data_IF_626017136888
#
_entry.id   IF_626017136888
#
_cell.length_a   1.000
_cell.length_b   1.000
_cell.length_c   1.000
_cell.angle_alpha   90.00
_cell.angle_beta   90.00
_cell.angle_gamma   90.00
#
_symmetry.space_group_name_H-M   'P 1'
#
loop_
_entity.id
_entity.type
_entity.pdbx_description
1 polymer ?
#
# COMPACT_ATOMS: atom_id res chain seq x y z
N UNK A 1 5.29 69.95 -38.64
CA UNK A 1 5.29 68.35 -38.48
C UNK A 1 4.97 68.06 -37.05
N UNK A 2 3.54 67.57 -35.81
CA UNK A 2 3.43 67.30 -35.56
C UNK A 2 3.87 65.70 -35.07
N UNK A 3 4.85 65.31 -34.43
CA UNK A 3 4.56 64.10 -33.56
C UNK A 3 3.97 63.20 -33.19
N UNK A 4 2.78 62.44 -33.00
CA UNK A 4 2.08 61.96 -32.29
C UNK A 4 2.75 60.82 -31.66
N UNK A 5 3.15 60.80 -30.04
CA UNK A 5 3.70 59.75 -29.20
C UNK A 5 2.40 58.45 -29.24
N UNK A 6 2.26 57.25 -29.49
CA UNK A 6 1.40 56.36 -29.64
C UNK A 6 2.14 55.85 -28.13
N UNK A 7 1.03 55.93 -27.06
CA UNK A 7 1.37 54.94 -25.93
C UNK A 7 0.63 53.78 -26.02
N UNK A 8 1.91 52.88 -25.98
CA UNK A 8 1.46 51.55 -26.05
C UNK A 8 1.41 50.91 -24.47
N UNK A 9 -0.22 50.67 -24.26
CA UNK A 9 -0.80 50.04 -22.53
C UNK A 9 0.39 48.57 -22.57
N UNK A 10 1.52 48.92 -21.81
CA UNK A 10 2.08 46.99 -21.05
C UNK A 10 0.69 46.53 -20.46
N UNK A 11 -0.15 45.79 -20.91
CA UNK A 11 -0.73 44.58 -19.97
C UNK A 11 0.35 43.90 -19.73
N UNK A 12 0.62 44.04 -18.40
CA UNK A 12 1.64 42.56 -17.41
C UNK A 12 0.16 42.04 -16.83
N UNK A 13 0.36 40.74 -18.16
CA UNK A 13 -0.64 39.70 -17.28
C UNK A 13 0.45 39.08 -16.56
N UNK A 14 0.10 39.48 -15.13
CA UNK A 14 1.42 38.31 -13.68
C UNK A 14 0.31 36.86 -13.50
N UNK A 15 0.45 36.12 -14.79
CA UNK A 15 0.71 34.93 -14.65
C UNK A 15 1.45 34.22 -13.10
N UNK A 16 1.03 34.68 -12.58
CA UNK A 16 1.22 33.81 -10.65
C UNK A 16 1.43 32.49 -10.74
N UNK A 17 2.07 31.62 -11.71
CA UNK A 17 2.14 30.83 -11.51
C UNK A 17 2.34 30.13 -10.46
N UNK A 18 1.94 29.81 -8.95
CA UNK A 18 1.78 29.53 -8.02
C UNK A 18 2.78 27.91 -8.57
N UNK A 19 4.21 27.65 -7.66
CA UNK A 19 4.04 26.41 -8.05
C UNK A 19 3.85 25.75 -7.43
N UNK A 20 3.00 24.62 -7.42
CA UNK A 20 3.11 23.10 -6.59
C UNK A 20 4.27 23.10 -5.99
N UNK A 21 3.79 21.88 -4.86
CA UNK A 21 4.91 21.26 -4.31
C UNK A 21 6.10 20.26 -5.03
N UNK A 22 7.20 20.82 -5.37
CA UNK A 22 7.97 19.56 -6.05
C UNK A 22 7.09 18.12 -6.15
N UNK A 23 7.06 18.11 -4.83
CA UNK A 23 7.03 16.53 -4.33
C UNK A 23 5.39 16.18 -5.34
N UNK A 24 4.36 17.08 -5.08
CA UNK A 24 3.22 16.51 -5.89
C UNK A 24 3.58 16.75 -7.73
N UNK A 25 4.19 17.59 -7.56
CA UNK A 25 4.13 17.52 -8.93
C UNK A 25 4.96 16.89 -10.05
N UNK A 26 5.51 16.23 -9.32
CA UNK A 26 6.94 15.24 -9.95
C UNK A 26 5.73 13.54 -10.21
N UNK A 27 4.75 13.39 -8.75
CA UNK A 27 3.76 12.42 -8.43
C UNK A 27 2.33 12.07 -9.58
N UNK A 28 1.94 13.40 -9.87
CA UNK A 28 0.58 13.63 -10.21
C UNK A 28 0.48 14.64 -10.93
N UNK A 29 -0.58 14.41 -12.01
CA UNK A 29 -0.62 15.34 -13.30
C UNK A 29 -2.66 15.43 -12.82
N UNK A 30 -2.85 16.70 -12.59
CA UNK A 30 -4.25 17.63 -13.10
C UNK A 30 -4.72 17.59 -14.29
N UNK A 31 -5.48 16.93 -14.95
CA UNK A 31 -6.02 16.78 -15.80
C UNK A 31 -7.46 17.39 -15.99
N UNK A 32 -7.30 18.31 -16.41
CA UNK A 32 -8.56 19.32 -17.00
C UNK A 32 -9.01 19.25 -17.90
N UNK A 33 -10.69 19.21 -18.88
CA UNK A 33 -11.26 19.57 -19.85
C UNK A 33 -10.57 20.97 -20.29
N UNK A 34 -11.63 20.59 -21.51
CA UNK A 34 -11.36 22.15 -22.38
C UNK A 34 -11.57 23.23 -21.57
N UNK A 35 -12.66 23.31 -21.22
CA UNK A 35 -13.67 24.47 -19.97
C UNK A 35 -12.98 24.56 -18.89
N UNK A 36 -11.60 23.81 -18.36
CA UNK A 36 -10.87 24.13 -17.36
C UNK A 36 -11.44 23.29 -16.46
N UNK A 37 -12.08 22.54 -15.96
CA UNK A 37 -12.75 21.95 -15.28
C UNK A 37 -11.89 20.40 -14.36
N UNK A 38 -11.36 20.01 -13.38
CA UNK A 38 -10.76 18.96 -13.19
C UNK A 38 -11.97 17.92 -13.14
N UNK A 39 -10.92 16.83 -14.18
CA UNK A 39 -11.74 16.02 -15.16
C UNK A 39 -11.10 14.59 -14.06
N UNK A 40 -10.00 14.62 -13.78
CA UNK A 40 -8.86 13.83 -12.88
C UNK A 40 -7.62 13.82 -12.35
N UNK A 41 -7.18 13.12 -11.88
CA UNK A 41 -6.17 13.02 -10.94
C UNK A 41 -5.25 12.06 -11.08
N UNK A 42 -4.43 11.89 -11.97
CA UNK A 42 -3.28 10.66 -12.64
C UNK A 42 -2.17 10.43 -11.61
N UNK A 43 -1.78 9.66 -11.68
CA UNK A 43 -0.08 9.49 -11.54
C UNK A 43 0.66 9.28 -12.56
N UNK A 44 1.75 9.93 -12.63
CA UNK A 44 2.65 9.86 -13.52
C UNK A 44 3.46 8.65 -14.09
N UNK A 45 3.63 7.91 -12.99
CA UNK A 45 4.38 6.59 -13.29
C UNK A 45 3.27 5.59 -13.26
N UNK A 46 2.80 4.91 -14.38
CA UNK A 46 2.33 3.88 -14.53
C UNK A 46 3.16 3.16 -15.65
N UNK A 47 3.54 2.17 -15.66
CA UNK A 47 4.24 1.02 -16.10
C UNK A 47 3.41 0.69 -17.34
N UNK A 48 3.57 1.55 -18.22
CA UNK A 48 2.85 0.56 -19.71
C UNK A 48 2.65 -1.13 -20.38
N UNK A 49 4.50 -1.05 -19.72
CA UNK A 49 4.64 -2.82 -19.45
C UNK A 49 4.71 -3.40 -18.54
N UNK A 50 3.55 -3.60 -17.71
CA UNK A 50 3.01 -4.79 -16.57
C UNK A 50 4.27 -6.18 -17.12
N UNK A 51 4.39 -6.83 -16.10
CA UNK A 51 5.90 -7.94 -16.36
C UNK A 51 5.44 -8.76 -14.84
N UNK A 52 4.90 -9.67 -14.56
CA UNK A 52 5.34 -10.56 -13.03
C UNK A 52 6.60 -10.55 -12.82
N UNK A 53 7.65 -11.07 -13.50
CA UNK A 53 9.12 -11.75 -13.61
C UNK A 53 9.94 -10.44 -12.26
N UNK A 54 9.49 -9.35 -12.22
CA UNK A 54 10.40 -8.14 -11.45
C UNK A 54 9.66 -8.99 -10.14
N UNK A 55 8.86 -9.56 -9.52
CA UNK A 55 8.32 -10.39 -8.20
C UNK A 55 8.83 -11.32 -8.02
N UNK A 56 8.74 -12.33 -9.18
CA UNK A 56 8.88 -13.90 -9.49
C UNK A 56 10.77 -13.57 -8.89
N UNK A 57 11.59 -12.75 -9.17
CA UNK A 57 13.00 -12.90 -9.04
C UNK A 57 12.76 -12.01 -7.38
N UNK A 58 12.42 -11.13 -7.22
CA UNK A 58 12.58 -10.55 -5.55
C UNK A 58 12.22 -11.66 -4.96
N UNK A 59 11.30 -12.67 -4.74
CA UNK A 59 10.87 -13.48 -3.68
C UNK A 59 11.14 -14.95 -4.28
N UNK A 60 12.14 -14.88 -5.34
CA UNK A 60 13.59 -16.21 -5.22
C UNK A 60 14.80 -15.83 -4.23
N UNK A 61 14.68 -14.69 -4.65
CA UNK A 61 16.29 -13.77 -4.00
C UNK A 61 15.72 -14.02 -2.49
N UNK A 62 14.29 -13.44 -1.89
CA UNK A 62 14.13 -13.42 -0.66
C UNK A 62 14.22 -15.20 -0.26
N UNK A 63 13.71 -15.82 -0.60
CA UNK A 63 13.80 -17.35 -0.13
C UNK A 63 15.41 -17.85 -0.20
N UNK A 64 16.09 -17.25 -1.33
CA UNK A 64 17.17 -18.22 -1.28
C UNK A 64 18.41 -17.30 -0.37
N UNK A 65 17.83 -16.15 0.11
CA UNK A 65 18.89 -15.34 0.95
C UNK A 65 18.63 -15.68 2.59
N UNK A 66 17.25 -16.38 2.63
CA UNK A 66 16.96 -16.26 3.92
C UNK A 66 17.36 -17.77 4.27
N UNK A 67 17.14 -18.80 3.84
CA UNK A 67 18.08 -20.33 3.76
C UNK A 67 19.26 -20.12 3.59
N UNK A 68 20.28 -19.18 3.15
CA UNK A 68 21.50 -18.97 3.52
C UNK A 68 22.01 -18.04 5.03
N UNK A 69 20.59 -17.30 5.70
CA UNK A 69 20.66 -16.80 6.88
C UNK A 69 20.63 -17.75 7.89
N UNK A 70 19.60 -18.84 7.50
CA UNK A 70 19.48 -19.82 8.49
C UNK A 70 20.42 -20.59 8.52
N UNK A 71 21.21 -20.83 7.95
CA UNK A 71 23.15 -21.43 8.07
C UNK A 71 23.42 -21.14 9.07
N UNK A 72 23.69 -20.10 9.40
CA UNK A 72 24.57 -19.62 10.57
C UNK A 72 23.15 -19.45 11.98
N UNK A 73 23.30 -20.68 11.88
CA UNK A 73 22.08 -21.09 13.45
C UNK A 73 22.16 -20.47 15.08
N UNK A 74 23.17 -19.86 15.27
CA UNK A 74 23.05 -19.15 16.62
C UNK A 74 22.50 -17.79 16.50
N UNK A 75 22.65 -17.14 15.75
CA UNK A 75 22.42 -15.91 15.10
C UNK A 75 21.42 -15.79 14.72
N UNK A 76 20.69 -16.74 13.65
CA UNK A 76 19.08 -16.69 13.45
C UNK A 76 18.09 -17.06 14.28
N UNK A 77 18.47 -18.25 15.05
CA UNK A 77 17.50 -18.56 16.48
C UNK A 77 17.13 -17.18 16.87
N UNK A 78 17.81 -16.43 17.39
CA UNK A 78 17.45 -15.16 18.18
C UNK A 78 16.82 -14.42 17.82
N UNK A 79 17.31 -14.50 16.47
CA UNK A 79 16.43 -13.53 15.58
C UNK A 79 14.89 -13.77 15.04
N UNK A 80 14.43 -15.36 14.44
CA UNK A 80 13.07 -15.53 14.65
C UNK A 80 12.66 -15.95 16.27
N UNK A 81 13.37 -16.27 16.95
CA UNK A 81 12.36 -15.87 18.52
C UNK A 81 11.72 -14.47 19.06
N UNK A 82 12.70 -13.62 18.36
CA UNK A 82 12.22 -12.00 18.59
C UNK A 82 11.05 -11.58 17.56
N UNK A 83 11.40 -12.06 16.60
CA UNK A 83 10.48 -12.07 15.51
C UNK A 83 8.93 -12.80 16.08
N UNK A 84 8.79 -14.25 16.50
CA UNK A 84 7.93 -15.13 16.86
C UNK A 84 7.16 -14.21 18.30
N UNK A 85 8.17 -14.00 19.25
CA UNK A 85 7.82 -12.76 20.77
C UNK A 85 7.12 -11.66 20.04
N UNK A 86 7.18 -10.73 18.60
CA UNK A 86 6.66 -9.82 18.70
C UNK A 86 5.32 -10.10 18.08
N UNK A 87 5.01 -10.90 17.34
CA UNK A 87 3.89 -11.72 16.71
C UNK A 87 2.93 -12.51 18.03
N UNK A 88 3.95 -12.51 18.54
CA UNK A 88 2.66 -12.75 20.61
C UNK A 88 2.81 -11.53 21.45
N UNK A 89 3.35 -10.39 20.65
CA UNK A 89 3.39 -9.15 21.88
C UNK A 89 2.50 -8.53 22.22
N UNK A 90 0.81 -8.72 21.88
CA UNK A 90 -0.22 -8.26 22.41
C UNK A 90 -1.47 -9.04 22.58
N UNK A 91 -2.01 -8.53 23.73
CA UNK A 91 -3.20 -9.08 24.10
C UNK A 91 -4.81 -8.87 24.07
N UNK A 92 -5.64 -9.71 23.96
CA UNK A 92 -6.03 -10.85 24.45
C UNK A 92 -5.03 -12.28 23.24
N UNK A 93 -4.10 -12.36 24.07
CA UNK A 93 -3.35 -13.70 23.04
C UNK A 93 -4.44 -14.46 23.47
N UNK A 94 -5.29 -15.26 22.32
CA UNK A 94 -6.11 -16.60 22.34
C UNK A 94 -5.17 -17.77 21.94
N UNK A 95 -6.35 -19.05 21.91
CA UNK A 95 -4.94 -20.07 21.55
C UNK A 95 -4.78 -19.91 20.17
N UNK A 96 -5.83 -19.70 19.66
CA UNK A 96 -5.67 -19.62 18.20
C UNK A 96 -4.70 -18.41 17.40
N UNK A 97 -4.12 -17.64 18.27
CA UNK A 97 -3.17 -16.59 17.95
C UNK A 97 -1.99 -17.35 17.93
N UNK A 98 -1.16 -18.08 19.29
CA UNK A 98 -0.90 -19.23 19.48
C UNK A 98 -0.71 -20.37 18.74
N UNK A 99 -1.65 -20.86 18.01
CA UNK A 99 -1.73 -22.06 16.92
C UNK A 99 -1.00 -21.67 15.72
N UNK A 100 -1.64 -20.00 15.55
CA UNK A 100 -1.00 -19.11 14.48
C UNK A 100 0.31 -18.82 14.13
N UNK A 101 1.05 -18.64 15.10
CA UNK A 101 2.67 -18.47 15.11
C UNK A 101 3.45 -19.68 15.21
N UNK A 102 2.56 -20.85 15.88
CA UNK A 102 3.30 -22.19 15.62
C UNK A 102 3.53 -22.10 14.11
N UNK A 103 2.24 -22.10 13.44
CA UNK A 103 2.63 -22.53 11.82
C UNK A 103 3.11 -21.65 11.28
N UNK A 104 3.39 -20.33 11.59
CA UNK A 104 4.56 -20.04 11.39
C UNK A 104 5.35 -20.26 11.08
N UNK A 105 6.49 -20.63 12.77
CA UNK A 105 7.41 -20.85 12.96
C UNK A 105 7.64 -22.21 11.82
N UNK A 106 6.58 -23.11 11.77
CA UNK A 106 7.05 -24.36 10.94
C UNK A 106 7.13 -24.10 9.39
N UNK A 107 6.38 -22.85 9.05
CA UNK A 107 6.92 -22.48 7.68
C UNK A 107 7.63 -22.04 7.36
N UNK A 108 8.35 -21.23 7.95
CA UNK A 108 9.75 -20.55 8.15
C UNK A 108 10.47 -21.67 7.90
N UNK A 109 10.83 -22.60 9.24
CA UNK A 109 11.60 -23.67 9.68
C UNK A 109 11.91 -24.35 8.22
N UNK A 110 10.70 -24.64 7.43
CA UNK A 110 10.56 -25.94 7.00
C UNK A 110 11.02 -24.90 5.38
N UNK A 111 11.14 -23.68 5.05
CA UNK A 111 12.22 -23.20 3.63
C UNK A 111 12.85 -23.67 3.63
N UNK A 112 14.28 -24.07 4.18
CA UNK A 112 15.47 -25.10 3.21
C UNK A 112 14.91 -26.06 2.78
N UNK A 113 13.92 -27.10 3.00
CA UNK A 113 12.98 -27.95 2.56
C UNK A 113 12.79 -27.67 0.95
N UNK A 114 12.82 -26.56 0.42
CA UNK A 114 12.23 -25.95 -0.63
C UNK A 114 13.23 -26.13 -1.78
N UNK A 115 12.95 -26.91 -2.78
CA UNK A 115 13.88 -26.84 -3.95
C UNK A 115 13.25 -25.61 -4.53
N UNK A 116 13.90 -24.53 -4.35
CA UNK A 116 13.39 -22.74 -5.02
C UNK A 116 13.53 -22.87 -6.88
N UNK A 117 14.42 -23.47 -6.93
CA UNK A 117 14.62 -23.11 -8.90
C UNK A 117 13.92 -23.98 -9.27
N UNK A 118 14.03 -24.93 -9.02
CA UNK A 118 12.83 -26.60 -9.70
C UNK A 118 11.76 -25.94 -9.07
N UNK A 119 11.28 -25.87 -8.08
CA UNK A 119 9.58 -25.28 -7.87
C UNK A 119 8.96 -23.92 -8.54
N UNK A 120 10.18 -23.15 -8.73
CA UNK A 120 10.18 -21.79 -10.05
C UNK A 120 9.94 -22.42 -11.14
N UNK A 121 10.53 -23.16 -11.85
CA UNK A 121 10.58 -23.61 -13.28
C UNK A 121 9.23 -23.87 -13.24
N UNK A 122 9.11 -25.37 -12.73
CA UNK A 122 7.87 -26.09 -13.25
C UNK A 122 6.69 -25.43 -12.80
N UNK A 123 6.64 -24.32 -11.67
CA UNK A 123 5.68 -23.68 -12.35
C UNK A 123 5.60 -22.61 -13.19
N UNK A 124 7.03 -21.97 -14.12
CA UNK A 124 6.58 -21.47 -15.27
C UNK A 124 6.37 -22.46 -16.49
N UNK A 125 6.84 -23.37 -16.31
CA UNK A 125 7.09 -24.02 -17.21
C UNK A 125 5.39 -24.78 -17.80
N UNK A 126 4.18 -24.55 -17.03
CA UNK A 126 2.83 -24.52 -16.97
C UNK A 126 2.44 -23.68 -17.69
N UNK A 127 2.66 -22.58 -17.98
CA UNK A 127 2.01 -21.58 -18.52
C UNK A 127 1.11 -21.00 -18.25
N UNK A 128 0.66 -21.16 -16.56
CA UNK A 128 -0.23 -20.75 -16.08
C UNK A 128 -0.08 -19.17 -15.37
N UNK A 129 1.19 -18.98 -15.16
CA UNK A 129 1.77 -17.84 -14.79
C UNK A 129 2.05 -16.54 -15.97
N UNK A 130 2.05 -17.42 -16.94
CA UNK A 130 2.25 -15.99 -18.33
C UNK A 130 0.96 -15.32 -18.91
N UNK A 131 -0.28 -16.92 -18.63
CA UNK A 131 -1.55 -16.67 -19.35
C UNK A 131 -2.03 -15.53 -18.07
N UNK A 132 -1.63 -15.48 -16.88
CA UNK A 132 -2.28 -14.70 -15.93
C UNK A 132 -1.48 -13.01 -16.11
N UNK A 133 -0.28 -13.05 -16.54
CA UNK A 133 0.22 -11.90 -16.95
C UNK A 133 -0.49 -11.10 -17.84
N UNK A 134 -0.74 -11.79 -18.75
CA UNK A 134 -1.80 -11.28 -20.27
C UNK A 134 -3.34 -10.77 -19.78
N UNK A 135 -3.91 -11.53 -19.06
CA UNK A 135 -4.97 -11.38 -19.16
C UNK A 135 -5.09 -10.51 -17.67
N UNK A 136 -4.21 -10.63 -16.38
CA UNK A 136 -4.10 -8.83 -15.75
C UNK A 136 -4.27 -7.64 -17.01
N UNK A 137 -2.89 -8.07 -17.70
CA UNK A 137 -2.34 -7.07 -18.44
C UNK A 137 -3.33 -5.84 -18.93
N UNK A 138 -4.21 -7.02 -19.71
CA UNK A 138 -5.90 -6.47 -20.00
C UNK A 138 -6.51 -5.98 -19.32
N UNK A 139 -6.80 -6.45 -18.21
CA UNK A 139 -7.44 -5.81 -17.03
C UNK A 139 -7.33 -4.40 -16.82
N UNK A 140 -5.99 -4.61 -16.15
CA UNK A 140 -5.00 -2.83 -16.11
C UNK A 140 -5.78 -1.73 -17.43
N UNK A 141 -5.80 -2.29 -18.60
CA UNK A 141 -6.01 -1.23 -19.19
C UNK A 141 -7.17 -0.79 -19.24
N UNK A 142 -8.51 -1.91 -18.67
CA UNK A 142 -9.70 -1.59 -18.78
C UNK A 142 -10.33 -0.35 -17.53
N UNK A 143 -9.29 -1.14 -16.02
CA UNK A 143 -9.28 -0.47 -14.84
C UNK A 143 -8.40 1.20 -14.55
N UNK A 144 -7.80 1.53 -15.71
CA UNK A 144 -6.26 3.16 -15.85
C UNK A 144 -5.89 3.05 -14.56
N UNK A 145 -5.28 1.94 -13.78
CA UNK A 145 -4.86 2.76 -13.02
C UNK A 145 -4.05 3.79 -12.42
N UNK A 146 -3.39 4.56 -13.40
CA UNK A 146 -3.55 5.58 -13.66
C UNK A 146 -3.76 6.95 -12.78
N UNK A 147 -5.30 6.30 -12.59
CA UNK A 147 -6.34 7.60 -12.23
C UNK A 147 -6.22 7.06 -10.40
N UNK A 148 -6.31 8.51 -10.19
CA UNK A 148 -6.27 7.83 -8.59
C UNK A 148 -7.37 8.59 -7.48
N UNK A 149 -8.10 9.91 -8.78
CA UNK A 149 -9.41 10.21 -8.42
C UNK A 149 -10.19 10.84 -9.74
N UNK A 150 -11.25 10.87 -9.77
CA UNK A 150 -12.21 10.97 -10.55
C UNK A 150 -13.43 11.94 -10.65
N UNK A 151 -13.29 13.30 -10.18
CA UNK A 151 -13.87 14.17 -9.14
C UNK A 151 -15.15 14.38 -9.93
N UNK A 152 -15.60 14.30 -10.86
CA UNK A 152 -16.88 14.25 -11.51
C UNK A 152 -18.13 13.34 -12.30
N UNK A 153 -17.37 12.11 -11.40
CA UNK A 153 -18.15 10.86 -11.59
C UNK A 153 -18.32 9.60 -10.11
N UNK A 154 -19.29 10.29 -9.40
CA UNK A 154 -19.63 9.38 -8.36
C UNK A 154 -19.27 7.97 -8.36
N UNK A 155 -19.40 7.35 -9.07
CA UNK A 155 -19.44 5.69 -9.32
C UNK A 155 -17.98 5.40 -10.05
N UNK A 156 -17.21 6.20 -10.75
CA UNK A 156 -16.22 5.64 -11.52
C UNK A 156 -15.44 4.79 -11.14
N UNK A 157 -15.26 4.61 -9.71
CA UNK A 157 -14.17 3.03 -8.86
C UNK A 157 -15.19 2.02 -8.86
N UNK A 158 -16.37 2.38 -8.43
CA UNK A 158 -17.53 1.43 -8.37
C UNK A 158 -17.63 0.03 -9.33
N UNK A 159 -17.76 1.13 -10.51
CA UNK A 159 -17.99 0.58 -11.93
C UNK A 159 -16.82 -0.17 -12.35
N UNK A 160 -15.79 0.16 -12.27
CA UNK A 160 -14.41 -0.47 -12.64
C UNK A 160 -13.81 -1.74 -11.92
N UNK A 161 -14.54 -2.31 -11.14
CA UNK A 161 -14.21 -3.18 -9.69
C UNK A 161 -14.24 -4.44 -10.74
N UNK A 162 -12.96 -4.61 -11.84
CA UNK A 162 -13.34 -5.89 -13.05
C UNK A 162 -11.96 -6.91 -12.81
N UNK A 163 -11.28 -6.90 -12.07
CA UNK A 163 -9.75 -7.74 -11.54
C UNK A 163 -10.10 -8.62 -10.68
N UNK A 164 -10.76 -9.28 -10.16
CA UNK A 164 -11.45 -10.02 -8.67
C UNK A 164 -11.89 -11.70 -9.50
N UNK A 165 -12.41 -11.02 -11.28
CA UNK A 165 -12.60 -12.23 -12.36
C UNK A 165 -10.94 -13.06 -13.08
N UNK A 166 -9.87 -11.84 -12.63
CA UNK A 166 -8.93 -12.33 -13.24
C UNK A 166 -8.10 -13.41 -12.64
N UNK A 167 -8.04 -13.03 -11.49
CA UNK A 167 -7.30 -13.77 -9.78
C UNK A 167 -8.38 -15.19 -10.21
N UNK A 168 -9.49 -15.45 -10.05
CA UNK A 168 -10.30 -16.54 -10.13
C UNK A 168 -10.31 -17.16 -11.23
N UNK A 169 -10.11 -16.41 -12.23
CA UNK A 169 -9.89 -17.48 -13.76
C UNK A 169 -8.79 -18.54 -13.50
N UNK A 170 -7.38 -17.04 -13.08
CA UNK A 170 -5.95 -17.49 -12.93
C UNK A 170 -5.94 -18.83 -11.91
N UNK A 171 -6.56 -19.09 -11.14
CA UNK A 171 -6.30 -20.18 -9.89
C UNK A 171 -7.22 -21.22 -10.07
N UNK A 172 -8.32 -20.96 -11.47
CA UNK A 172 -8.98 -22.31 -11.18
C UNK A 172 -8.05 -23.03 -12.53
N UNK A 173 -7.79 -22.13 -13.60
CA UNK A 173 -6.54 -22.72 -14.58
C UNK A 173 -5.35 -23.55 -13.91
N UNK A 174 -4.67 -22.56 -12.66
CA UNK A 174 -3.93 -23.13 -11.97
C UNK A 174 -4.63 -24.73 -11.73
N UNK A 175 -5.42 -24.82 -10.82
CA UNK A 175 -6.03 -26.06 -10.26
C UNK A 175 -5.92 -27.31 -11.24
N UNK A 176 -6.22 -26.88 -12.68
CA UNK A 176 -6.02 -28.14 -13.90
C UNK A 176 -5.14 -28.17 -14.63
N UNK A 177 -3.57 -27.19 -13.88
CA UNK A 177 -2.22 -27.46 -14.49
C UNK A 177 -1.64 -28.47 -13.34
N UNK A 178 -2.30 -28.47 -12.27
CA UNK A 178 -1.15 -28.43 -11.50
C UNK A 178 -1.54 -29.91 -10.67
N UNK A 179 -1.06 -30.95 -10.45
CA UNK A 179 -1.78 -32.39 -9.50
C UNK A 179 -0.77 -31.65 -7.83
N UNK A 180 0.43 -31.36 -8.68
CA UNK A 180 1.20 -31.30 -7.11
C UNK A 180 0.60 -29.65 -6.04
N UNK A 181 0.66 -30.54 -4.98
CA UNK A 181 -0.25 -29.11 -3.94
C UNK A 181 0.35 -28.23 -4.25
N UNK A 182 1.90 -28.42 -3.38
CA UNK A 182 3.19 -27.50 -3.24
C UNK A 182 2.98 -26.31 -4.72
N UNK A 183 2.88 -27.16 -6.07
CA UNK A 183 3.52 -26.08 -6.68
C UNK A 183 2.05 -25.47 -7.36
N UNK A 184 1.15 -26.30 -7.04
CA UNK A 184 -0.37 -25.52 -7.06
C UNK A 184 -0.50 -23.90 -6.27
N UNK A 185 0.14 -24.29 -4.85
CA UNK A 185 -0.07 -23.45 -3.99
C UNK A 185 0.88 -22.15 -4.41
N UNK A 186 1.91 -22.62 -4.66
CA UNK A 186 3.50 -21.49 -4.88
C UNK A 186 2.67 -20.63 -6.31
N UNK A 187 1.77 -21.39 -7.58
CA UNK A 187 1.22 -20.82 -8.24
C UNK A 187 0.36 -19.62 -8.03
N UNK A 188 -0.25 -20.25 -6.97
CA UNK A 188 -2.03 -19.30 -6.36
C UNK A 188 -1.11 -18.38 -5.67
N UNK A 189 -0.42 -18.16 -4.78
CA UNK A 189 0.46 -17.58 -4.03
C UNK A 189 1.10 -16.01 -4.98
N UNK A 190 2.01 -16.64 -6.01
CA UNK A 190 2.24 -15.70 -7.25
C UNK A 190 1.06 -14.97 -7.74
N UNK A 191 0.20 -15.44 -8.14
CA UNK A 191 -1.22 -15.16 -8.74
C UNK A 191 -1.65 -14.00 -7.98
N UNK A 192 -1.87 -14.43 -6.82
CA UNK A 192 -3.06 -13.05 -5.74
C UNK A 192 -1.93 -11.88 -5.06
N UNK A 193 -0.51 -12.29 -4.41
CA UNK A 193 0.27 -11.14 -4.56
C UNK A 193 0.72 -10.62 -5.55
N UNK A 194 1.11 -10.87 -6.59
CA UNK A 194 0.80 -9.99 -7.89
C UNK A 194 -0.33 -9.09 -8.37
N UNK A 195 -1.33 -9.31 -8.24
CA UNK A 195 -2.36 -9.12 -8.22
C UNK A 195 -2.64 -7.84 -7.32
N UNK A 196 -2.67 -8.15 -6.26
CA UNK A 196 -2.90 -7.19 -4.81
C UNK A 196 -1.91 -5.52 -4.77
N UNK A 197 -0.66 -6.51 -5.14
CA UNK A 197 0.31 -5.51 -5.05
C UNK A 197 0.42 -4.45 -6.33
N UNK A 198 -0.09 -4.78 -7.11
CA UNK A 198 -0.73 -4.06 -8.89
C UNK A 198 -2.00 -3.24 -8.20
N UNK A 199 -2.23 -3.65 -7.46
CA UNK A 199 -3.61 -2.39 -7.17
C UNK A 199 -3.44 -1.61 -5.65
N UNK A 200 -2.13 -2.39 -5.09
CA UNK A 200 -1.98 -1.72 -3.98
C UNK A 200 -1.51 -0.09 -4.64
N UNK A 201 -0.63 -0.27 -5.29
CA UNK A 201 -0.35 1.00 -6.11
C UNK A 201 -1.11 2.21 -5.91
N UNK A 202 -2.68 2.35 -6.53
CA UNK A 202 -3.67 3.25 -6.59
C UNK A 202 -3.69 4.10 -5.37
N UNK A 203 -4.16 2.78 -4.15
CA UNK A 203 -4.43 3.14 -2.77
C UNK A 203 -3.29 3.79 -2.11
N UNK A 204 -2.23 3.96 -2.31
CA UNK A 204 -0.98 4.52 -1.93
C UNK A 204 -0.78 5.60 -2.29
N UNK A 205 -0.51 5.83 -3.77
CA UNK A 205 -0.46 6.76 -3.89
C UNK A 205 -1.93 8.00 -3.81
N UNK A 206 -3.08 7.05 -3.82
CA UNK A 206 -4.17 7.84 -3.23
C UNK A 206 -3.75 8.71 -1.30
N UNK A 207 -3.50 8.19 -0.87
CA UNK A 207 -2.89 8.31 0.49
C UNK A 207 -2.09 9.19 0.86
N UNK A 208 -0.79 9.23 -0.16
CA UNK A 208 -0.01 9.94 -0.81
C UNK A 208 -0.50 11.77 -0.72
N UNK A 209 -1.52 11.57 -2.24
CA UNK A 209 -2.49 12.67 -2.28
C UNK A 209 -3.46 13.28 -1.25
N UNK A 210 -3.95 12.25 -0.31
CA UNK A 210 -4.70 12.87 0.83
C UNK A 210 -3.34 13.42 2.04
N UNK A 211 -2.26 13.31 1.78
CA UNK A 211 -0.90 14.02 2.36
C UNK A 211 -0.82 15.22 1.93
N UNK A 212 -1.26 15.54 0.74
CA UNK A 212 -0.61 17.38 0.06
C UNK A 212 -2.12 17.85 0.11
N UNK A 213 -3.14 17.31 -0.18
CA UNK A 213 -4.44 17.87 0.17
C UNK A 213 -4.87 18.43 1.78
N UNK A 214 -4.41 17.46 2.40
CA UNK A 214 -4.08 18.03 4.27
C UNK A 214 -3.50 19.20 4.48
N UNK A 215 -2.27 19.30 4.18
CA UNK A 215 -1.23 19.94 4.18
C UNK A 215 -0.94 21.19 3.42
N UNK A 216 -1.26 21.54 2.27
CA UNK A 216 -1.36 22.39 1.44
C UNK A 216 -2.84 22.99 1.17
N UNK A 217 -2.59 24.46 0.85
CA UNK A 217 -3.82 25.10 0.42
C UNK A 217 -4.28 25.15 -0.95
N UNK A 218 -5.84 24.98 -1.37
CA UNK A 218 -6.25 24.37 -2.74
C UNK A 218 -5.56 24.87 -3.06
N UNK A 219 -5.39 26.41 -3.97
CA UNK A 219 -4.56 27.25 -4.37
C UNK A 219 -3.06 27.33 -5.15
N UNK A 220 -2.53 26.35 -3.50
CA UNK A 220 -0.69 26.05 -3.25
C UNK A 220 -0.99 24.84 -4.44
N UNK A 221 -2.06 23.69 -4.52
CA UNK A 221 -2.13 23.27 -5.53
C UNK A 221 -2.72 23.13 -6.95
N UNK A 222 -2.63 24.13 -6.98
CA UNK A 222 -3.47 24.49 -8.16
C UNK A 222 -4.94 23.68 -8.85
N UNK A 223 -5.95 23.97 -7.38
CA UNK A 223 -7.04 23.41 -7.22
C UNK A 223 -7.93 25.01 -6.78
N UNK A 224 -9.51 24.21 -6.64
CA UNK A 224 -10.62 24.87 -6.47
C UNK A 224 -10.59 24.06 -4.99
N UNK A 225 -11.65 24.80 -3.88
CA UNK A 225 -11.87 24.10 -2.71
C UNK A 225 -12.40 23.10 -3.14
N UNK A 226 -13.63 23.09 -4.21
CA UNK A 226 -14.75 22.24 -4.54
C UNK A 226 -13.95 21.28 -5.40
N UNK A 227 -12.88 21.49 -6.08
CA UNK A 227 -11.90 20.47 -6.47
C UNK A 227 -11.73 19.50 -5.52
N UNK A 228 -11.44 19.97 -4.37
CA UNK A 228 -9.97 19.32 -3.39
C UNK A 228 -11.37 18.34 -2.48
N UNK A 229 -12.76 19.08 -2.19
CA UNK A 229 -13.57 18.09 -1.61
C UNK A 229 -14.29 16.92 -2.23
N UNK A 230 -13.95 17.13 -4.05
CA UNK A 230 -14.60 16.25 -4.82
C UNK A 230 -13.41 14.94 -5.03
N UNK A 231 -12.29 15.37 -4.98
CA UNK A 231 -11.15 14.61 -4.84
C UNK A 231 -11.09 13.93 -3.61
N UNK A 232 -11.20 14.20 -2.50
CA UNK A 232 -11.67 13.58 -1.44
C UNK A 232 -13.07 12.42 -1.63
N UNK A 233 -14.11 12.95 -2.56
CA UNK A 233 -15.25 12.01 -2.25
C UNK A 233 -14.70 10.58 -3.48
N UNK A 234 -13.78 11.19 -4.23
CA UNK A 234 -13.30 10.44 -5.40
C UNK A 234 -12.40 8.95 -4.40
N UNK A 235 -11.30 9.53 -3.69
CA UNK A 235 -10.78 8.34 -3.22
C UNK A 235 -11.15 8.09 -1.78
N UNK A 236 -12.32 8.07 -1.24
CA UNK A 236 -13.31 7.51 -0.35
C UNK A 236 -14.25 6.58 -0.96
N UNK A 237 -14.60 6.87 -2.34
CA UNK A 237 -15.64 5.99 -3.22
C UNK A 237 -14.64 5.17 -3.57
N UNK A 238 -13.47 5.21 -4.02
CA UNK A 238 -12.76 3.96 -4.55
C UNK A 238 -12.60 2.91 -3.33
N UNK A 239 -13.09 2.85 -2.18
CA UNK A 239 -12.51 2.32 -0.74
C UNK A 239 -14.11 1.48 -0.61
N UNK A 240 -14.37 1.34 -1.78
CA UNK A 240 -16.23 0.67 -0.87
C UNK A 240 -16.01 -0.37 -2.12
N UNK A 241 -16.58 -1.14 -1.10
CA UNK A 241 -16.67 -2.41 -1.53
C UNK A 241 -17.62 -2.88 -3.18
N UNK A 242 -17.36 -3.51 -3.75
CA UNK A 242 -18.22 -4.15 -5.05
C UNK A 242 -19.85 -4.44 -4.64
N UNK A 243 -19.93 -5.16 -3.37
CA UNK A 243 -20.71 -5.38 -2.87
C UNK A 243 -21.77 -4.56 -1.94
N UNK A 244 -20.54 -3.37 -1.98
CA UNK A 244 -21.54 -2.30 -0.79
C UNK A 244 -22.26 -1.31 -1.88
N UNK A 245 -23.72 -1.76 -2.81
CA UNK A 245 -24.25 -0.67 -3.07
C UNK A 245 -24.99 0.38 -1.92
N UNK A 246 -25.47 0.35 -1.21
CA UNK A 246 -25.86 1.29 -0.15
C UNK A 246 -24.71 2.44 -0.24
N UNK A 247 -23.83 2.18 0.49
CA UNK A 247 -22.68 2.98 0.54
C UNK A 247 -21.83 4.16 -0.99
N UNK A 248 -22.46 3.14 -1.94
CA UNK A 248 -21.73 3.81 -3.08
C UNK A 248 -22.89 4.63 -3.65
N UNK A 249 -24.34 4.51 -3.06
CA UNK A 249 -25.92 4.79 -3.54
C UNK A 249 -25.39 6.71 -2.25
N UNK A 250 -24.84 6.01 -1.46
CA UNK A 250 -24.66 7.63 -0.29
C UNK A 250 -23.69 8.18 -0.78
N UNK A 251 -22.51 7.80 -1.51
CA UNK A 251 -21.09 8.31 -2.20
C UNK A 251 -22.08 9.48 -2.90
N UNK A 252 -22.74 9.05 -4.22
CA UNK A 252 -23.64 9.78 -4.99
C UNK A 252 -24.24 10.47 -4.77
N UNK A 253 -25.26 10.35 -3.69
CA UNK A 253 -26.29 11.40 -2.98
C UNK A 253 -25.83 12.55 -2.56
N UNK A 254 -24.72 12.52 -1.94
CA UNK A 254 -23.62 13.37 -1.00
C UNK A 254 -22.36 13.65 -1.63
N UNK A 255 -22.61 14.19 -2.74
CA UNK A 255 -20.96 13.58 -3.25
C UNK A 255 -19.63 14.79 -3.10
N UNK A 256 -20.78 16.21 -3.35
CA UNK A 256 -19.55 17.32 -2.44
C UNK A 256 -19.23 17.49 -1.15
N UNK A 257 -20.17 16.19 -0.27
CA UNK A 257 -19.72 16.13 1.26
C UNK A 257 -19.20 14.61 1.26
N UNK A 258 -19.54 13.75 0.85
CA UNK A 258 -19.03 12.40 1.33
C UNK A 258 -17.50 12.28 1.89
N UNK A 259 -16.52 12.53 0.99
CA UNK A 259 -15.38 12.32 1.06
C UNK A 259 -14.66 13.24 2.63
N UNK A 260 -14.92 14.64 2.73
CA UNK A 260 -14.92 15.35 2.96
C UNK A 260 -15.44 15.23 4.81
N UNK A 261 -16.85 14.25 4.98
CA UNK A 261 -16.97 13.89 6.16
C UNK A 261 -16.16 12.25 6.56
N UNK A 262 -15.86 11.67 5.62
CA UNK A 262 -15.13 10.46 6.07
C UNK A 262 -13.51 10.70 6.24
N UNK A 263 -13.11 11.46 5.70
CA UNK A 263 -11.70 11.90 5.42
C UNK A 263 -11.37 12.69 7.53
N UNK A 264 -12.52 13.12 7.85
CA UNK A 264 -12.86 13.84 9.20
C UNK A 264 -13.36 13.10 10.06
N UNK A 265 -13.86 12.16 10.27
CA UNK A 265 -14.03 10.57 10.65
C UNK A 265 -12.86 9.94 10.57
N UNK A 266 -12.19 9.75 10.17
CA UNK A 266 -10.78 9.20 10.34
C UNK A 266 -9.96 9.86 10.95
N UNK A 267 -9.53 11.52 10.75
CA UNK A 267 -9.26 12.30 11.28
C UNK A 267 -9.40 12.10 13.07
N UNK A 268 -10.34 12.47 13.13
CA UNK A 268 -11.05 12.53 14.79
C UNK A 268 -10.22 10.94 15.11
N UNK A 269 -10.82 9.91 14.70
CA UNK A 269 -10.60 8.79 15.02
C UNK A 269 -9.32 8.34 15.34
N UNK A 270 -8.26 9.13 14.40
CA UNK A 270 -6.54 9.49 14.51
C UNK A 270 -6.32 9.71 15.96
N UNK A 271 -6.89 10.71 16.03
CA UNK A 271 -7.22 12.15 17.09
C UNK A 271 -6.94 11.45 18.63
N UNK A 272 -8.11 11.03 18.65
CA UNK A 272 -8.84 9.74 19.98
C UNK A 272 -7.73 8.82 20.24
N UNK A 273 -6.84 8.21 19.45
CA UNK A 273 -6.38 6.90 19.52
C UNK A 273 -4.95 7.67 20.24
N UNK A 274 -4.51 8.63 19.78
CA UNK A 274 -3.35 9.24 20.51
C UNK A 274 -3.59 9.50 21.54
N UNK A 275 -5.04 10.26 21.96
CA UNK A 275 -4.97 10.81 23.13
C UNK A 275 -4.94 10.10 23.99
N UNK A 276 -5.41 8.84 23.88
CA UNK A 276 -5.24 7.22 24.97
C UNK A 276 -4.46 6.66 24.72
N UNK A 277 -3.39 7.09 23.59
CA UNK A 277 -2.39 6.04 23.82
C UNK A 277 -0.46 7.08 24.22
N UNK A 278 -0.89 8.37 24.00
CA UNK A 278 0.29 9.34 24.79
C UNK A 278 0.99 8.48 25.88
N UNK A 279 0.15 8.64 27.09
CA UNK A 279 0.76 8.59 28.36
C UNK A 279 1.41 6.63 28.38
N UNK A 280 1.37 6.47 27.07
CA UNK A 280 2.05 4.92 26.55
C UNK A 280 3.64 5.43 26.19
N UNK A 281 3.64 6.75 26.18
CA UNK A 281 4.89 6.58 24.99
C UNK A 281 5.86 8.31 25.98
N UNK A 282 6.98 8.29 25.60
CA UNK A 282 7.78 9.04 26.95
C UNK A 282 7.90 10.00 26.25
N UNK A 283 7.52 10.35 25.22
CA UNK A 283 6.88 12.11 24.40
C UNK A 283 5.74 11.78 23.03
N UNK A 284 5.14 12.59 22.47
CA UNK A 284 4.73 12.60 21.42
C UNK A 284 5.17 14.07 20.75
N UNK A 285 5.88 13.80 19.98
CA UNK A 285 6.42 14.66 19.14
C UNK A 285 5.63 15.27 18.00
N UNK A 286 6.36 15.43 16.95
CA UNK A 286 5.35 15.96 15.82
C UNK A 286 4.61 14.97 15.02
N UNK A 287 3.09 15.62 14.86
CA UNK A 287 2.49 15.29 13.78
C UNK A 287 2.24 15.14 12.59
N UNK A 288 3.16 14.27 11.55
CA UNK A 288 3.45 14.30 10.31
C UNK A 288 1.91 14.86 9.49
N UNK A 289 0.90 13.73 9.54
CA UNK A 289 0.12 13.73 9.02
C UNK A 289 -1.48 13.52 9.57
N UNK A 290 -2.47 13.45 8.93
CA UNK A 290 -3.95 12.36 8.88
C UNK A 290 -3.52 11.31 10.05
N UNK A 291 -2.48 10.18 9.16
CA UNK A 291 -2.29 8.61 9.75
C UNK A 291 -1.08 8.55 10.67
N UNK A 292 0.33 9.62 10.62
CA UNK A 292 1.23 9.87 11.29
C UNK A 292 1.89 10.41 12.11
N UNK A 293 2.37 9.93 13.16
CA UNK A 293 2.49 10.92 14.53
C UNK A 293 4.32 10.12 14.78
N UNK A 294 5.27 11.20 14.88
CA UNK A 294 6.49 10.62 15.92
C UNK A 294 6.19 10.71 17.38
N UNK A 295 7.01 10.06 17.64
CA UNK A 295 6.79 9.14 19.37
C UNK A 295 8.50 9.29 19.95
N UNK A 296 8.54 9.28 20.97
CA UNK A 296 9.77 8.55 22.04
C UNK A 296 8.72 7.30 22.48
N UNK A 297 9.86 6.06 22.47
CA UNK A 297 8.78 5.11 23.23
C UNK A 297 10.24 4.11 23.34
N UNK A 298 10.38 4.08 24.70
CA UNK A 298 11.59 3.59 25.22
C UNK A 298 12.93 4.12 24.64
N UNK A 299 12.58 5.44 25.04
CA UNK A 299 13.67 6.40 24.65
C UNK A 299 14.60 6.37 22.88
N UNK A 300 13.82 5.45 22.31
CA UNK A 300 13.51 5.42 21.01
C UNK A 300 12.42 6.24 20.56
N UNK A 301 13.30 7.33 19.31
CA UNK A 301 12.53 7.76 17.80
C UNK A 301 11.93 6.68 17.21
N UNK A 302 10.53 6.97 17.23
CA UNK A 302 9.95 5.88 16.35
C UNK A 302 8.74 6.63 15.59
N UNK A 303 8.11 6.35 14.34
CA UNK A 303 6.91 6.62 13.63
C UNK A 303 5.41 5.87 13.98
N UNK A 304 4.73 6.27 14.54
CA UNK A 304 3.40 5.19 14.41
C UNK A 304 2.45 5.87 13.81
N UNK A 305 1.82 4.57 12.75
CA UNK A 305 0.12 4.50 12.28
C UNK A 305 -0.95 4.36 13.19
N UNK A 306 -1.57 6.15 12.96
CA UNK A 306 -2.68 6.14 14.25
C UNK A 306 -3.96 5.25 13.25
N UNK A 307 -3.61 4.65 12.10
CA UNK A 307 -5.33 5.03 11.49
C UNK A 307 -5.22 3.26 11.46
N UNK A 308 -3.74 2.41 11.38
CA UNK A 308 -4.00 1.03 11.69
C UNK A 308 -3.36 0.75 13.04
N UNK A 309 -4.02 -0.72 13.46
CA UNK A 309 -3.82 -1.42 14.42
C UNK A 309 -2.21 -2.11 14.15
N UNK A 310 -1.61 -2.57 15.67
CA UNK A 310 -0.06 -3.62 15.10
C UNK A 310 -0.76 -4.48 14.24
N UNK A 311 -1.69 -5.53 14.82
CA UNK A 311 -2.37 -6.67 13.96
C UNK A 311 -3.77 -6.71 14.38
N UNK A 312 -5.28 -7.69 13.84
CA UNK A 312 -6.29 -7.33 13.97
C UNK A 312 -6.96 -7.86 15.32
N UNK A 313 -5.95 -8.08 16.43
CA UNK A 313 -6.55 -8.17 17.73
C UNK A 313 -5.99 -7.39 18.27
N UNK A 314 -5.18 -6.31 17.98
CA UNK A 314 -4.02 -5.30 18.58
C UNK A 314 -5.04 -4.42 19.09
N UNK A 315 -5.01 -3.50 20.00
CA UNK A 315 -5.57 -1.64 19.76
C UNK A 315 -4.10 -1.22 19.66
N UNK A 316 -3.24 -1.09 19.23
CA UNK A 316 -1.83 -0.50 19.76
C UNK A 316 -1.67 0.36 18.27
N UNK A 317 -0.86 1.18 18.12
CA UNK A 317 -0.72 2.14 16.64
C UNK A 317 0.39 1.12 15.92
N UNK A 318 0.19 0.72 15.01
CA UNK A 318 1.65 0.35 14.57
C UNK A 318 2.80 0.93 14.20
N UNK A 319 3.74 0.63 14.67
CA UNK A 319 5.17 1.25 14.14
C UNK A 319 5.70 1.33 12.56
N UNK A 320 5.35 2.42 11.99
CA UNK A 320 5.94 2.44 10.88
C UNK A 320 7.04 2.88 10.16
N UNK A 321 7.92 2.93 11.18
CA UNK A 321 9.26 3.23 10.99
C UNK A 321 10.22 3.46 12.51
N UNK A 322 11.26 3.23 12.74
CA UNK A 322 11.64 3.07 13.98
C UNK A 322 13.10 3.71 13.65
N UNK A 323 13.51 4.58 13.71
CA UNK A 323 14.91 5.55 13.86
C UNK A 323 16.14 5.10 14.09
N UNK A 324 15.79 4.06 15.38
CA UNK A 324 17.05 3.21 15.82
C UNK A 324 17.51 1.91 15.30
N UNK A 325 16.32 1.53 15.06
CA UNK A 325 16.20 0.11 13.79
C UNK A 325 15.75 0.34 12.68
N UNK A 326 16.24 1.06 11.46
CA UNK A 326 15.72 1.13 10.36
C UNK A 326 15.58 0.36 9.77
N UNK A 327 15.83 -1.01 9.85
CA UNK A 327 15.35 -2.17 8.93
C UNK A 327 14.47 -2.99 9.52
N UNK A 328 13.78 -2.44 10.91
CA UNK A 328 12.90 -3.76 11.82
C UNK A 328 11.72 -3.89 11.25
N UNK A 329 11.09 -2.73 10.33
CA UNK A 329 9.33 -2.85 9.84
C UNK A 329 9.83 -3.52 8.70
N UNK A 330 11.07 -3.60 7.69
CA UNK A 330 11.06 -4.27 6.41
C UNK A 330 11.50 -5.73 7.13
N UNK A 331 12.30 -5.96 7.61
CA UNK A 331 13.02 -7.10 7.83
C UNK A 331 11.47 -8.00 8.54
N UNK A 332 10.66 -7.48 9.48
CA UNK A 332 9.62 -8.06 10.07
C UNK A 332 8.31 -8.38 8.69
N UNK A 333 8.22 -7.72 8.24
CA UNK A 333 7.69 -7.97 7.06
C UNK A 333 8.46 -8.82 6.02
N UNK A 334 9.38 -8.90 5.55
CA UNK A 334 10.43 -10.08 5.20
C UNK A 334 9.86 -11.25 5.51
N UNK A 335 9.69 -11.82 6.73
CA UNK A 335 9.93 -12.89 7.40
C UNK A 335 8.31 -13.48 7.44
N UNK A 336 7.39 -12.13 7.51
CA UNK A 336 5.66 -12.73 7.23
C UNK A 336 5.73 -13.02 6.14
N UNK A 337 5.72 -12.76 4.87
CA UNK A 337 5.74 -12.51 3.52
C UNK A 337 6.57 -14.09 3.63
N UNK A 338 7.50 -14.16 4.12
CA UNK A 338 8.54 -15.34 3.70
C UNK A 338 7.64 -17.03 4.44
N UNK A 339 6.73 -16.63 5.97
CA UNK A 339 5.77 -17.49 6.57
C UNK A 339 4.85 -17.78 5.47
N UNK A 340 4.48 -16.77 5.09
CA UNK A 340 3.07 -16.65 4.27
C UNK A 340 3.00 -17.74 3.21
N UNK A 341 4.33 -17.56 2.69
CA UNK A 341 4.59 -18.70 1.42
C UNK A 341 4.96 -20.12 1.78
N UNK A 342 5.81 -19.95 2.82
CA UNK A 342 6.18 -21.15 3.79
C UNK A 342 4.64 -22.23 4.06
N UNK A 343 3.43 -21.64 4.24
CA UNK A 343 2.62 -22.24 4.70
C UNK A 343 2.02 -23.08 3.09
N UNK A 344 2.08 -22.33 2.48
CA UNK A 344 2.10 -23.00 0.90
C UNK A 344 2.58 -24.64 0.74
N UNK A 345 4.09 -24.65 1.43
CA UNK A 345 4.19 -26.01 1.02
C UNK A 345 4.37 -27.00 2.40
N UNK A 346 3.82 -26.42 3.52
CA UNK A 346 3.30 -27.23 4.86
C UNK A 346 2.11 -28.09 4.27
N UNK A 347 1.75 -29.75 5.23
CA UNK A 347 0.85 -30.41 4.83
C UNK A 347 0.05 -30.03 5.49
N UNK A 348 -0.53 -28.67 5.72
CA UNK A 348 -2.01 -28.51 6.71
C UNK A 348 -3.12 -27.81 5.93
N UNK A 349 -4.42 -28.44 6.47
CA UNK A 349 -5.81 -28.27 6.03
C UNK A 349 -5.86 -26.56 5.40
N UNK A 350 -6.65 -26.49 4.44
CA UNK A 350 -6.98 -24.79 3.71
C UNK A 350 -7.33 -24.22 4.69
N UNK A 351 -8.13 -24.55 5.18
CA UNK A 351 -9.00 -23.37 6.46
C UNK A 351 -8.01 -23.09 7.96
N UNK A 352 -6.89 -23.73 8.14
CA UNK A 352 -5.71 -23.35 8.61
C UNK A 352 -4.89 -22.40 7.95
N UNK A 353 -4.21 -23.02 6.50
CA UNK A 353 -3.76 -21.84 5.90
C UNK A 353 -4.59 -20.15 5.82
N UNK A 354 -5.72 -20.35 5.60
CA UNK A 354 -6.51 -19.13 5.29
C UNK A 354 -6.55 -18.60 6.82
N UNK A 355 -6.65 -18.97 7.88
CA UNK A 355 -6.83 -18.25 9.41
C UNK A 355 -5.27 -17.51 9.50
N UNK A 356 -3.87 -18.32 9.10
CA UNK A 356 -2.98 -17.81 9.33
C UNK A 356 -2.32 -16.74 8.19
N UNK A 357 -2.66 -16.76 7.05
CA UNK A 357 -2.72 -15.55 6.06
C UNK A 357 -3.42 -14.43 6.85
N UNK A 358 -4.31 -14.73 6.72
CA UNK A 358 -5.12 -13.37 7.36
C UNK A 358 -4.61 -13.07 8.57
N UNK A 359 -4.22 -13.47 9.41
CA UNK A 359 -3.34 -13.02 11.00
C UNK A 359 -1.94 -12.50 10.07
N UNK A 360 -1.21 -13.17 9.07
CA UNK A 360 -0.15 -12.16 8.69
C UNK A 360 -0.72 -10.48 7.84
N UNK A 361 -1.24 -11.50 7.07
CA UNK A 361 -1.87 -9.61 6.22
C UNK A 361 -2.00 -8.57 6.98
N UNK A 362 -2.45 -8.81 8.40
CA UNK A 362 -3.58 -7.76 9.13
C UNK A 362 -2.00 -6.89 10.04
N UNK A 363 -0.96 -7.56 10.12
CA UNK A 363 0.17 -6.94 9.98
C UNK A 363 0.82 -5.63 9.42
N UNK A 364 0.76 -5.63 8.14
CA UNK A 364 1.23 -4.73 6.70
C UNK A 364 0.57 -4.68 5.73
N UNK A 365 -0.66 -5.25 5.65
CA UNK A 365 -1.50 -4.75 4.23
C UNK A 365 -1.41 -3.90 4.44
N UNK A 366 -2.61 -3.27 4.64
CA UNK A 366 -2.85 -1.50 5.22
C UNK A 366 -2.29 -0.74 5.76
N UNK A 367 -0.87 -1.03 6.73
CA UNK A 367 -0.16 -0.15 6.75
C UNK A 367 0.59 0.42 5.89
N UNK A 368 0.73 -0.32 4.64
CA UNK A 368 1.79 -0.27 3.75
C UNK A 368 1.18 0.07 2.74
N UNK A 369 -0.17 0.35 2.74
CA UNK A 369 -1.08 1.48 1.59
C UNK A 369 -1.17 2.44 2.30
N UNK A 370 -0.88 2.57 3.52
CA UNK A 370 -1.34 4.16 3.99
C UNK A 370 0.12 4.90 4.40
N UNK A 371 1.24 4.12 4.48
CA UNK A 371 2.50 4.61 4.44
C UNK A 371 2.85 5.56 2.83
N UNK A 372 1.84 5.69 1.92
CA UNK A 372 2.04 6.63 0.97
C UNK A 372 2.10 8.32 1.67
N UNK A 373 1.20 8.17 2.53
CA UNK A 373 0.91 9.47 3.47
C UNK A 373 2.07 9.95 3.95
N UNK A 374 2.95 9.29 4.25
CA UNK A 374 4.25 9.22 4.98
C UNK A 374 5.42 9.41 4.11
N UNK A 375 5.59 8.53 2.72
CA UNK A 375 6.39 9.41 1.79
C UNK A 375 5.60 10.73 1.14
N UNK A 376 4.98 11.19 1.14
CA UNK A 376 4.44 12.49 0.60
C UNK A 376 4.68 13.50 1.59
N UNK A 377 4.92 12.79 3.66
CA UNK A 377 5.12 13.69 4.09
C UNK A 377 7.30 14.42 3.76
N UNK A 378 7.32 12.83 3.78
CA UNK A 378 9.28 13.46 3.58
C UNK A 378 9.79 14.05 1.90
N UNK A 379 8.82 13.64 1.41
CA UNK A 379 9.06 14.33 0.42
C UNK A 379 8.86 15.67 0.20
N UNK A 380 7.22 16.38 0.85
CA UNK A 380 7.32 17.87 1.05
C UNK A 380 8.21 18.17 1.33
N UNK A 381 8.70 18.03 2.41
CA UNK A 381 9.95 18.76 3.36
C UNK A 381 10.92 18.43 2.96
N UNK A 382 11.36 17.28 1.80
CA UNK A 382 12.59 17.69 1.21
C UNK A 382 13.55 16.39 1.69
N UNK A 383 13.39 15.59 2.23
CA UNK A 383 13.85 14.62 3.00
C UNK A 383 13.79 13.31 1.91
N UNK A 384 14.26 13.39 0.58
CA UNK A 384 14.31 12.56 -0.39
C UNK A 384 14.84 10.84 0.23
N UNK A 385 15.85 10.97 1.21
CA UNK A 385 16.56 10.06 1.47
C UNK A 385 15.56 8.93 2.61
N UNK A 386 14.92 9.80 3.26
CA UNK A 386 13.52 9.55 4.05
C UNK A 386 12.47 8.22 3.13
N UNK A 387 12.00 9.48 2.53
CA UNK A 387 11.17 9.06 1.48
C UNK A 387 11.03 7.60 0.78
N UNK A 388 12.82 7.21 0.21
CA UNK A 388 13.31 6.45 -0.31
C UNK A 388 13.67 5.14 0.86
N UNK A 389 13.96 5.38 1.91
CA UNK A 389 13.80 4.43 2.92
C UNK A 389 12.22 3.32 3.05
N UNK A 390 11.25 4.65 3.47
CA UNK A 390 9.86 4.09 3.76
C UNK A 390 9.44 3.75 2.82
N UNK A 391 9.67 4.38 1.26
CA UNK A 391 9.43 2.88 0.27
C UNK A 391 9.85 1.41 -0.38
N UNK A 392 11.11 1.51 0.46
CA UNK A 392 11.66 -0.18 0.61
C UNK A 392 11.63 -0.54 1.15
N UNK A 393 11.15 -0.28 1.85
CA UNK A 393 10.12 -1.36 3.54
C UNK A 393 9.08 -2.03 2.74
N UNK A 394 8.59 -1.40 1.75
CA UNK A 394 7.06 -1.69 1.36
C UNK A 394 6.70 -2.86 0.44
N UNK A 395 8.57 -3.48 0.16
CA UNK A 395 8.56 -4.70 -0.68
C UNK A 395 7.60 -5.05 -1.67
N UNK A 396 7.10 -3.83 -2.24
CA UNK A 396 6.22 -4.01 -3.65
C UNK A 396 7.47 -4.05 -5.07
N UNK A 397 7.42 -4.48 -5.79
CA UNK A 397 7.96 -4.16 -7.14
C UNK A 397 8.06 -3.40 -7.89
N UNK A 398 6.25 -3.49 -7.90
CA UNK A 398 5.60 -2.39 -8.96
C UNK A 398 5.32 -0.80 -8.47
N UNK A 399 5.83 -0.67 -7.30
CA UNK A 399 5.84 1.01 -6.45
C UNK A 399 7.06 1.61 -7.15
N UNK A 400 7.01 2.27 -8.53
CA UNK A 400 8.24 2.59 -8.99
C UNK A 400 8.05 4.34 -8.42
N UNK A 401 9.36 4.22 -7.64
CA UNK A 401 9.74 5.74 -6.78
C UNK A 401 10.65 5.93 -7.65
N UNK A 402 10.84 6.73 -8.56
CA UNK A 402 12.11 7.32 -9.11
C UNK A 402 12.08 8.95 -9.16
#
# INVERSE_FOLDING_TARGET
>A
MLRTWIVLPFMLFSLCALAAPEGLSKRFEFKRSDDGRLESVRMKFVTKNFSIAPYIKQIKEDIKSEIKRMRSKSLYGSELDEFLAQLESERPFDKNASENVGVIRDAIENLPNIRVDDSFEAVLSQGVLKKFEWDLKEALKMLDLAIVAYPNDARFFYRKNVTYQVVTKALEFAKKRFDSVPLLNLASFVIVQVHDMVLEQRTFHQNMLLHYIQNFKADELGLSKEEVDMILSSIYESRISAMNLPESNAAASNWTRYGVNKFFTVLRSCNTKIRRTSRKYDSVNERYNFAFVEVVEEGNRVVKNLLNNGHSFSSKASTAYDYSNPNKVRRFRALLNLGELGLGFLPIPGWIKSNVESFIESFYVEQRLTEGALVGYFESNGDMKMAKKITNQMSNPYLIFN
#
